data_IF_133489854029
#
_entry.id   IF_133489854029
#
_cell.length_a   1.000
_cell.length_b   1.000
_cell.length_c   1.000
_cell.angle_alpha   90.00
_cell.angle_beta   90.00
_cell.angle_gamma   90.00
#
_symmetry.space_group_name_H-M   'P 1'
#
loop_
_entity.id
_entity.type
_entity.pdbx_description
1 polymer ?
#
# COMPACT_ATOMS: atom_id res chain seq x y z
N UNK A 1 -13.12 39.86 -21.43
CA UNK A 1 -11.66 39.00 -21.87
C UNK A 1 -10.32 39.06 -21.24
N UNK A 2 -10.12 40.34 -20.66
CA UNK A 2 -8.49 40.67 -19.97
C UNK A 2 -8.26 39.85 -18.38
N UNK A 3 -9.98 39.98 -17.74
CA UNK A 3 -10.12 39.00 -16.63
C UNK A 3 -10.01 37.59 -16.98
N UNK A 4 -10.73 37.26 -17.99
CA UNK A 4 -10.41 35.53 -18.38
C UNK A 4 -8.96 35.10 -18.84
N UNK A 5 -8.37 36.03 -19.50
CA UNK A 5 -6.94 35.65 -19.65
C UNK A 5 -5.83 35.42 -18.72
N UNK A 6 -6.11 36.98 -17.83
CA UNK A 6 -4.92 37.01 -16.74
C UNK A 6 -5.74 35.93 -15.54
N UNK A 7 -6.78 35.46 -15.38
CA UNK A 7 -7.31 34.11 -14.15
C UNK A 7 -6.50 32.75 -14.95
N UNK A 8 -6.56 32.53 -15.97
CA UNK A 8 -6.12 31.19 -17.03
C UNK A 8 -4.65 31.37 -16.62
N UNK A 9 -4.03 32.70 -17.40
CA UNK A 9 -2.39 32.61 -16.94
C UNK A 9 -1.96 32.42 -15.71
N UNK A 10 -2.80 32.83 -14.27
CA UNK A 10 -2.51 32.28 -13.07
C UNK A 10 -2.34 30.99 -12.94
N UNK A 11 -3.65 30.31 -13.33
CA UNK A 11 -3.92 29.07 -13.19
C UNK A 11 -3.02 28.11 -13.78
N UNK A 12 -3.02 28.46 -14.72
CA UNK A 12 -1.58 27.76 -15.90
C UNK A 12 -0.56 27.87 -14.89
N UNK A 13 0.11 29.26 -14.59
CA UNK A 13 1.50 29.43 -13.82
C UNK A 13 1.34 28.38 -12.41
N UNK A 14 0.38 28.72 -11.64
CA UNK A 14 -0.16 28.02 -10.59
C UNK A 14 0.23 26.01 -10.85
N UNK A 15 -0.20 25.76 -11.72
CA UNK A 15 -0.03 24.48 -12.14
C UNK A 15 0.96 23.83 -12.40
N UNK A 16 2.03 24.53 -13.55
CA UNK A 16 3.33 24.14 -13.63
C UNK A 16 4.28 24.33 -12.24
N UNK A 17 3.90 25.52 -11.62
CA UNK A 17 4.66 25.47 -10.24
C UNK A 17 4.68 24.40 -9.47
N UNK A 18 3.11 23.47 -9.52
CA UNK A 18 3.04 22.30 -8.80
C UNK A 18 3.80 21.43 -9.19
N UNK A 19 3.48 21.06 -10.39
CA UNK A 19 4.29 20.07 -11.24
C UNK A 19 5.67 19.98 -10.74
N UNK A 20 6.16 21.41 -11.29
CA UNK A 20 8.07 21.44 -11.13
C UNK A 20 8.51 21.25 -9.54
N UNK A 21 7.51 21.62 -8.57
CA UNK A 21 7.71 21.50 -7.56
C UNK A 21 7.53 20.05 -6.59
N UNK A 22 6.84 19.13 -7.73
CA UNK A 22 6.59 17.89 -7.36
C UNK A 22 7.44 17.31 -8.00
N UNK A 23 8.16 17.52 -9.10
CA UNK A 23 9.66 16.92 -9.55
C UNK A 23 10.96 16.77 -9.09
N UNK A 24 11.00 17.84 -8.38
CA UNK A 24 11.61 18.13 -7.36
C UNK A 24 11.62 17.27 -6.21
N UNK A 25 10.09 17.25 -5.39
CA UNK A 25 10.06 16.78 -4.22
C UNK A 25 10.09 14.84 -4.57
N UNK A 26 10.24 14.22 -6.13
CA UNK A 26 10.29 13.05 -6.10
C UNK A 26 11.65 13.04 -6.06
N UNK A 27 12.46 13.71 -6.18
CA UNK A 27 14.06 13.16 -6.46
C UNK A 27 14.36 13.13 -5.16
N UNK A 28 14.35 14.17 -4.10
CA UNK A 28 14.66 14.35 -2.92
C UNK A 28 13.84 13.07 -2.07
N UNK A 29 12.29 12.35 -2.56
CA UNK A 29 12.19 11.60 -1.81
C UNK A 29 12.70 10.47 -2.47
N UNK A 30 12.93 9.95 -3.78
CA UNK A 30 14.54 9.02 -3.77
C UNK A 30 15.78 8.90 -3.34
N UNK A 31 15.95 10.28 -2.89
CA UNK A 31 17.32 10.24 -2.29
C UNK A 31 17.08 10.13 -0.37
N UNK A 32 15.67 10.03 0.03
CA UNK A 32 15.27 9.66 1.15
C UNK A 32 15.14 8.16 1.53
N UNK A 33 14.56 7.81 0.62
CA UNK A 33 14.51 6.04 0.59
C UNK A 33 15.58 5.58 0.57
N UNK A 34 16.91 5.52 -0.89
CA UNK A 34 18.21 4.94 -0.70
C UNK A 34 18.61 5.27 0.40
N UNK A 35 18.34 6.03 1.48
CA UNK A 35 19.04 6.13 2.79
C UNK A 35 18.45 5.60 3.60
N UNK A 36 16.72 5.35 4.04
CA UNK A 36 16.46 4.50 4.61
C UNK A 36 16.44 2.65 4.82
N UNK A 37 16.58 2.45 3.16
CA UNK A 37 17.08 1.18 2.54
C UNK A 37 18.40 0.37 3.53
N UNK A 38 19.10 1.44 3.76
CA UNK A 38 20.22 1.44 4.48
C UNK A 38 19.88 0.72 5.95
N UNK A 39 18.94 1.33 6.71
CA UNK A 39 18.80 1.12 8.32
C UNK A 39 18.06 0.19 8.09
N UNK A 40 16.79 -0.46 7.50
CA UNK A 40 16.01 -1.40 7.43
C UNK A 40 16.69 -2.82 7.56
N UNK A 41 15.86 -3.55 8.26
CA UNK A 41 16.45 -4.78 8.93
C UNK A 41 15.88 -5.72 8.32
N UNK A 42 16.36 -6.15 7.91
CA UNK A 42 15.80 -7.86 6.92
C UNK A 42 16.20 -9.14 7.34
N UNK A 43 15.06 -9.77 7.00
CA UNK A 43 15.56 -11.65 7.42
C UNK A 43 15.51 -12.15 6.35
N UNK A 44 16.11 -13.44 6.22
CA UNK A 44 16.19 -14.24 5.29
C UNK A 44 15.10 -15.08 4.59
N UNK A 45 14.03 -15.51 5.75
CA UNK A 45 12.70 -16.03 5.57
C UNK A 45 11.95 -16.22 6.84
N UNK A 46 10.95 -14.84 6.67
CA UNK A 46 9.91 -15.31 7.75
C UNK A 46 9.10 -16.14 6.62
N UNK A 47 8.19 -17.42 6.97
CA UNK A 47 7.46 -18.04 6.20
C UNK A 47 6.00 -17.09 6.11
N UNK A 48 6.32 -16.23 5.53
CA UNK A 48 5.19 -15.64 4.50
C UNK A 48 4.29 -16.24 3.25
N UNK A 49 2.81 -16.98 3.48
CA UNK A 49 2.11 -16.96 2.86
C UNK A 49 1.56 -16.46 1.97
N UNK A 50 2.13 -14.77 1.73
CA UNK A 50 1.54 -13.68 1.02
C UNK A 50 2.92 -12.92 0.26
N UNK A 51 4.00 -14.12 -0.45
CA UNK A 51 4.91 -13.24 -0.95
C UNK A 51 4.66 -12.35 -2.46
N UNK A 52 5.17 -11.04 -2.17
CA UNK A 52 5.27 -10.42 -3.36
C UNK A 52 5.47 -10.93 -4.65
N UNK A 53 5.23 -10.84 -6.04
CA UNK A 53 5.80 -11.24 -7.02
C UNK A 53 6.31 -9.91 -7.61
N UNK A 54 7.65 -9.90 -8.53
CA UNK A 54 8.57 -9.21 -8.93
C UNK A 54 7.67 -7.75 -9.59
N UNK A 55 6.15 -7.84 -9.93
CA UNK A 55 5.52 -7.05 -10.66
C UNK A 55 4.91 -6.17 -9.41
N UNK A 56 4.67 -7.06 -8.35
CA UNK A 56 3.84 -6.21 -6.80
C UNK A 56 5.00 -6.00 -6.49
N UNK A 57 6.24 -6.16 -6.04
CA UNK A 57 7.34 -5.26 -5.12
C UNK A 57 7.60 -3.72 -6.39
N UNK A 58 7.79 -4.17 -7.80
CA UNK A 58 7.82 -2.84 -8.13
C UNK A 58 6.73 -1.50 -7.90
N UNK A 59 5.44 -2.55 -7.87
CA UNK A 59 4.33 -0.95 -7.57
C UNK A 59 4.57 -0.92 -6.25
N UNK A 60 5.20 -1.68 -5.50
CA UNK A 60 5.02 -1.09 -3.86
C UNK A 60 6.61 0.07 -3.95
N UNK A 61 7.48 -0.16 -4.81
CA UNK A 61 8.40 0.94 -4.90
C UNK A 61 7.94 1.93 -5.76
N UNK A 62 7.32 1.85 -6.61
CA UNK A 62 6.33 3.07 -7.17
C UNK A 62 5.70 3.46 -5.89
N UNK A 63 4.87 2.72 -4.94
CA UNK A 63 4.14 3.24 -4.43
C UNK A 63 4.98 4.48 -3.09
N UNK A 64 6.18 3.86 -2.44
CA UNK A 64 6.73 4.06 -1.67
C UNK A 64 7.33 5.55 -2.23
N UNK A 65 8.03 5.58 -3.04
CA UNK A 65 8.35 6.77 -3.83
C UNK A 65 7.27 7.94 -3.79
N UNK A 66 5.94 7.60 -4.11
CA UNK A 66 5.13 8.51 -4.29
C UNK A 66 4.28 8.28 -2.98
N UNK A 67 4.36 7.92 -2.36
CA UNK A 67 4.08 8.24 -0.56
C UNK A 67 5.23 9.24 0.18
N UNK A 68 6.31 9.04 -0.39
CA UNK A 68 7.77 10.02 0.37
C UNK A 68 7.32 11.31 -0.28
N UNK A 69 7.31 11.74 -1.63
CA UNK A 69 6.76 11.97 -2.49
C UNK A 69 5.98 13.57 -1.91
N UNK A 70 4.63 12.61 -2.16
CA UNK A 70 3.31 12.83 -1.18
C UNK A 70 3.45 13.80 0.31
N UNK A 71 4.44 13.28 0.79
CA UNK A 71 5.00 13.72 2.09
C UNK A 71 5.45 15.19 2.24
N UNK A 72 6.39 15.04 1.37
CA UNK A 72 7.45 16.58 1.39
C UNK A 72 5.92 17.60 0.85
N UNK A 73 5.40 17.37 -0.41
CA UNK A 73 4.04 17.87 -0.91
C UNK A 73 3.41 18.43 0.42
N UNK A 74 2.74 17.36 0.85
CA UNK A 74 1.96 18.06 1.61
C UNK A 74 2.16 18.55 3.40
N UNK A 75 3.75 18.90 3.48
CA UNK A 75 4.59 19.14 4.79
C UNK A 75 4.60 20.65 4.01
N UNK A 76 4.72 21.21 2.47
CA UNK A 76 4.54 22.30 2.38
C UNK A 76 3.40 23.39 1.99
N UNK A 77 2.62 22.40 1.55
CA UNK A 77 1.38 22.57 0.88
C UNK A 77 -0.18 22.60 1.95
N UNK A 78 -0.04 22.21 2.78
CA UNK A 78 -0.62 21.09 3.58
C UNK A 78 -1.73 20.16 3.08
N UNK A 79 -3.01 19.60 3.75
CA UNK A 79 -3.33 18.23 2.79
C UNK A 79 -4.44 18.46 2.00
N UNK A 80 -4.52 19.99 1.87
CA UNK A 80 -5.47 20.48 0.84
C UNK A 80 -5.20 20.24 -0.79
N UNK A 81 -3.47 19.94 -0.61
CA UNK A 81 -3.34 19.57 -2.65
C UNK A 81 -3.55 18.45 -2.53
N UNK A 82 -4.01 17.63 -1.38
CA UNK A 82 -4.10 16.20 -2.08
C UNK A 82 -5.11 15.88 -3.64
N UNK A 83 -6.36 16.75 -3.41
CA UNK A 83 -6.99 17.20 -4.18
C UNK A 83 -6.74 17.53 -5.74
N UNK A 84 -5.80 17.91 -5.65
CA UNK A 84 -4.79 18.48 -6.60
C UNK A 84 -3.99 17.64 -6.98
N UNK A 85 -3.15 16.98 -6.25
CA UNK A 85 -2.29 15.93 -6.78
C UNK A 85 -2.91 14.87 -7.72
N UNK A 86 -4.51 14.34 -7.13
CA UNK A 86 -5.22 13.50 -8.42
C UNK A 86 -5.88 13.87 -9.52
N UNK A 87 -4.94 15.05 -9.72
CA UNK A 87 -5.16 15.26 -11.51
C UNK A 87 -4.01 15.01 -12.01
N UNK A 88 -2.94 15.02 -11.64
CA UNK A 88 -1.72 14.86 -12.49
C UNK A 88 -1.48 13.52 -13.28
N UNK A 89 -0.78 13.72 -14.02
CA UNK A 89 0.41 12.47 -14.69
C UNK A 89 0.96 12.02 -14.12
N UNK A 90 1.19 10.92 -13.18
CA UNK A 90 2.59 10.81 -12.75
C UNK A 90 3.40 9.68 -13.19
N UNK A 91 3.06 9.38 -14.30
CA UNK A 91 4.37 8.62 -15.40
C UNK A 91 4.66 9.80 -15.90
N UNK A 92 4.22 10.77 -16.44
CA UNK A 92 4.92 12.34 -16.97
C UNK A 92 6.21 12.69 -15.91
N UNK A 93 5.64 13.15 -15.02
CA UNK A 93 6.52 13.82 -13.53
C UNK A 93 7.38 12.56 -13.38
N UNK A 94 7.42 11.12 -13.11
CA UNK A 94 8.11 10.04 -13.37
C UNK A 94 9.15 10.71 -14.31
N UNK A 95 8.82 10.77 -14.85
CA UNK A 95 9.78 10.88 -16.21
C UNK A 95 10.83 11.72 -16.23
N UNK A 96 9.96 13.20 -16.39
CA UNK A 96 10.79 14.39 -15.84
C UNK A 96 11.60 14.01 -14.82
N UNK A 97 11.69 13.81 -13.39
CA UNK A 97 12.33 13.40 -12.44
C UNK A 97 13.51 12.37 -12.95
N UNK A 98 13.26 11.58 -13.81
CA UNK A 98 14.44 10.56 -14.13
C UNK A 98 14.46 9.52 -13.79
N UNK A 99 12.96 9.15 -12.79
CA UNK A 99 12.79 7.91 -12.24
C UNK A 99 11.73 7.02 -12.83
N UNK A 100 11.40 7.24 -14.20
CA UNK A 100 10.47 6.60 -15.01
C UNK A 100 11.18 5.28 -15.21
N UNK A 101 10.56 4.19 -15.30
CA UNK A 101 10.25 3.28 -15.50
C UNK A 101 11.34 2.67 -16.69
N UNK A 102 12.66 2.54 -16.91
CA UNK A 102 13.62 2.02 -18.20
C UNK A 102 12.93 0.45 -18.09
N UNK A 103 12.12 0.13 -19.34
CA UNK A 103 11.94 -0.79 -19.52
C UNK A 103 13.01 -2.13 -19.63
N UNK A 104 13.45 -2.40 -18.61
CA UNK A 104 14.32 -3.82 -19.19
C UNK A 104 14.06 -4.16 -20.26
N UNK A 105 14.31 -4.19 -21.15
CA UNK A 105 14.17 -5.25 -22.26
C UNK A 105 14.84 -6.81 -21.87
N UNK A 106 14.91 -7.18 -20.97
CA UNK A 106 14.58 -8.53 -20.62
C UNK A 106 14.07 -8.84 -21.50
N UNK A 107 14.28 -9.86 -22.31
CA UNK A 107 13.77 -10.87 -22.99
C UNK A 107 12.90 -12.05 -22.07
N UNK A 108 11.68 -11.61 -21.68
CA UNK A 108 11.08 -12.50 -20.77
C UNK A 108 10.06 -12.98 -21.78
N UNK A 109 10.37 -14.48 -21.72
CA UNK A 109 9.49 -15.11 -22.73
C UNK A 109 7.92 -14.67 -22.62
N UNK A 110 7.43 -13.98 -23.89
CA UNK A 110 6.20 -13.84 -24.21
C UNK A 110 5.21 -13.47 -23.25
N UNK A 111 5.61 -11.77 -22.46
CA UNK A 111 4.66 -10.58 -22.34
C UNK A 111 4.59 -9.46 -23.41
N UNK A 112 4.65 -10.38 -24.33
CA UNK A 112 4.31 -8.82 -25.07
C UNK A 112 2.82 -8.02 -24.76
N UNK A 113 2.36 -6.35 -24.67
CA UNK A 113 2.01 -5.75 -24.26
C UNK A 113 0.52 -5.76 -24.49
N UNK A 114 -0.45 -6.44 -24.20
CA UNK A 114 -1.29 -6.99 -25.21
C UNK A 114 -2.25 -5.46 -25.87
N UNK A 115 -2.42 -5.56 -27.04
CA UNK A 115 -2.97 -4.81 -27.63
C UNK A 115 -4.54 -5.06 -27.69
N UNK A 116 -5.38 -4.09 -27.45
CA UNK A 116 -6.92 -4.40 -26.65
C UNK A 116 -7.75 -4.03 -27.69
N UNK A 117 -7.11 -3.75 -28.58
CA UNK A 117 -8.03 -4.05 -30.55
C UNK A 117 -7.33 -5.33 -30.95
N UNK A 118 -6.32 -5.79 -30.38
CA UNK A 118 -5.94 -7.56 -31.32
C UNK A 118 -7.14 -8.52 -31.67
N UNK A 119 -6.96 -9.24 -32.05
CA UNK A 119 -8.15 -10.48 -31.76
C UNK A 119 -7.98 -11.11 -30.74
N UNK A 120 -6.99 -11.12 -30.07
CA UNK A 120 -6.96 -12.33 -29.26
C UNK A 120 -7.48 -11.99 -27.96
N UNK A 121 -6.83 -10.15 -27.77
CA UNK A 121 -7.95 -9.58 -26.49
C UNK A 121 -9.46 -9.86 -26.59
N UNK A 122 -9.94 -10.17 -27.80
CA UNK A 122 -11.43 -10.09 -27.93
C UNK A 122 -11.84 -12.07 -27.68
N UNK A 123 -11.29 -12.80 -28.18
CA UNK A 123 -11.23 -14.23 -27.90
C UNK A 123 -11.26 -14.69 -26.98
N UNK A 124 -10.16 -14.57 -26.06
CA UNK A 124 -9.75 -14.78 -24.60
C UNK A 124 -9.53 -13.73 -23.71
N UNK A 125 -9.77 -14.13 -22.56
CA UNK A 125 -9.22 -13.35 -20.98
C UNK A 125 -7.92 -13.41 -20.99
N UNK A 126 -6.93 -12.25 -20.60
CA UNK A 126 -5.57 -11.93 -20.24
C UNK A 126 -5.75 -12.61 -19.42
N UNK A 127 -4.62 -13.26 -18.89
CA UNK A 127 -3.86 -13.99 -17.38
C UNK A 127 -3.93 -12.48 -16.43
N UNK A 128 -3.75 -11.24 -16.93
CA UNK A 128 -3.62 -10.28 -16.11
C UNK A 128 -5.19 -9.32 -15.76
N UNK A 129 -5.96 -9.73 -16.31
CA UNK A 129 -7.14 -8.99 -16.50
C UNK A 129 -7.14 -7.36 -17.50
N UNK A 130 -6.00 -7.34 -18.12
CA UNK A 130 -5.83 -6.01 -18.64
C UNK A 130 -6.68 -6.15 -20.29
N UNK A 131 -7.38 -5.19 -20.86
CA UNK A 131 -8.21 -5.17 -21.53
C UNK A 131 -9.89 -5.45 -21.81
N UNK A 132 -10.10 -6.36 -20.37
CA UNK A 132 -11.85 -7.01 -19.95
C UNK A 132 -12.48 -4.92 -20.32
N UNK A 133 -12.41 -4.47 -19.55
CA UNK A 133 -12.88 -3.03 -20.06
C UNK A 133 -12.19 -2.24 -21.50
N UNK A 134 -12.79 -2.45 -22.77
CA UNK A 134 -12.53 -1.80 -23.15
C UNK A 134 -12.30 -0.21 -23.65
N UNK A 135 -13.32 0.37 -22.69
CA UNK A 135 -12.94 1.91 -22.81
C UNK A 135 -11.28 2.48 -21.30
N UNK A 136 -11.31 1.58 -20.51
CA UNK A 136 -10.32 1.64 -19.82
C UNK A 136 -9.45 0.06 -19.08
N UNK A 137 -8.41 -0.26 -19.88
CA UNK A 137 -8.08 -1.16 -20.73
C UNK A 137 -7.59 -1.54 -18.78
N UNK A 138 -7.19 -1.02 -18.00
CA UNK A 138 -6.78 -0.97 -16.77
C UNK A 138 -7.72 -1.71 -15.59
N UNK A 139 -9.06 -1.56 -15.69
CA UNK A 139 -9.89 -1.68 -14.52
C UNK A 139 -10.10 -3.39 -14.54
N UNK A 140 -9.78 -3.57 -13.30
CA UNK A 140 -9.55 -5.20 -12.73
C UNK A 140 -8.48 -5.55 -13.21
N UNK A 141 -7.50 -5.21 -13.77
CA UNK A 141 -6.61 -6.27 -13.99
C UNK A 141 -5.33 -6.40 -12.86
N UNK A 142 -4.87 -7.25 -12.55
CA UNK A 142 -3.88 -7.63 -11.24
C UNK A 142 -3.15 -6.48 -11.43
N UNK A 143 -2.34 -6.67 -10.30
CA UNK A 143 -1.25 -5.71 -9.34
C UNK A 143 -1.48 -4.07 -10.04
N UNK A 144 -2.66 -3.71 -9.51
CA UNK A 144 -3.26 -2.53 -9.73
C UNK A 144 -3.95 -2.00 -8.08
N UNK A 145 -3.93 -0.80 -7.74
CA UNK A 145 -4.14 -0.14 -6.41
C UNK A 145 -6.08 -1.13 -6.25
N UNK A 146 -5.99 -1.11 -5.21
CA UNK A 146 -7.92 -1.35 -4.66
C UNK A 146 -8.60 -0.23 -5.15
N UNK A 147 -9.75 -0.26 -5.60
CA UNK A 147 -10.21 0.67 -5.98
C UNK A 147 -11.22 1.23 -4.53
N UNK A 148 -11.18 2.38 -3.99
CA UNK A 148 -11.46 3.08 -2.72
C UNK A 148 -13.14 3.45 -3.25
N UNK A 149 -13.98 2.76 -2.08
CA UNK A 149 -15.80 3.26 -2.50
C UNK A 149 -16.12 4.79 -1.97
N UNK A 150 -15.43 5.04 -0.26
CA UNK A 150 -15.48 6.23 0.09
C UNK A 150 -14.60 7.03 -0.41
N UNK A 151 -15.10 8.66 -0.51
CA UNK A 151 -14.58 9.88 -1.02
C UNK A 151 -13.23 10.40 -0.46
N UNK A 152 -13.55 9.58 0.97
CA UNK A 152 -11.54 10.06 2.04
C UNK A 152 -11.09 9.20 2.53
N UNK A 153 -9.76 8.62 2.84
CA UNK A 153 -9.40 7.77 3.66
C UNK A 153 -9.54 8.61 4.94
N UNK A 154 -9.26 7.40 6.05
CA UNK A 154 -9.58 8.00 7.78
C UNK A 154 -7.89 7.27 8.16
N UNK A 155 -7.35 8.31 7.69
CA UNK A 155 -5.26 8.32 8.76
C UNK A 155 -5.27 8.96 9.82
N UNK A 156 -4.50 8.70 10.09
CA UNK A 156 -4.22 9.76 11.65
C UNK A 156 -4.22 10.89 11.30
N UNK A 157 -3.44 11.22 10.46
CA UNK A 157 -2.79 12.58 9.68
C UNK A 157 -3.51 12.89 8.15
N UNK A 158 -4.42 12.53 8.20
CA UNK A 158 -5.41 12.27 7.22
C UNK A 158 -4.89 12.11 6.21
N UNK A 159 -3.52 11.41 6.01
CA UNK A 159 -2.47 10.95 4.71
C UNK A 159 -2.49 9.67 4.38
N UNK A 160 -1.26 9.18 5.30
CA UNK A 160 -0.61 7.63 5.33
C UNK A 160 -1.02 6.92 6.95
N UNK A 161 -0.73 7.63 7.61
CA UNK A 161 -0.21 6.96 9.44
C UNK A 161 -1.81 6.27 9.75
N UNK A 162 -1.35 5.53 10.08
CA UNK A 162 -1.90 4.25 10.61
C UNK A 162 -2.76 4.94 11.86
N UNK A 163 -4.41 5.01 11.68
CA UNK A 163 -5.47 5.48 13.15
C UNK A 163 -4.74 4.80 14.44
N UNK A 164 -4.81 6.11 15.06
CA UNK A 164 -4.25 5.49 16.56
C UNK A 164 -4.84 6.21 17.42
N UNK A 165 -5.95 7.11 16.86
CA UNK A 165 -6.66 7.70 17.96
C UNK A 165 -8.52 8.05 17.47
N UNK A 166 -9.02 7.80 18.74
CA UNK A 166 -10.93 7.88 18.65
C UNK A 166 -11.10 9.01 17.97
N UNK A 167 -12.18 9.34 17.51
CA UNK A 167 -12.90 10.27 17.41
C UNK A 167 -13.16 11.67 18.37
N UNK A 168 -13.10 10.55 19.83
CA UNK A 168 -13.27 11.63 21.17
C UNK A 168 -12.04 11.92 21.54
N UNK A 169 -10.84 11.76 20.88
CA UNK A 169 -9.44 12.12 21.08
C UNK A 169 -8.49 11.39 21.68
N UNK A 170 -9.26 9.98 22.18
CA UNK A 170 -8.44 9.07 23.39
C UNK A 170 -7.74 8.24 22.40
N UNK A 171 -6.60 7.23 22.85
CA UNK A 171 -6.21 6.43 22.33
C UNK A 171 -7.04 5.18 21.41
N UNK A 172 -6.87 4.33 20.46
CA UNK A 172 -7.58 3.24 20.10
C UNK A 172 -7.50 1.98 21.24
N UNK A 173 -7.81 0.88 21.76
CA UNK A 173 -7.35 -0.11 22.05
C UNK A 173 -6.11 -1.24 21.21
N UNK A 174 -5.72 -1.59 21.85
CA UNK A 174 -4.73 -2.58 20.98
C UNK A 174 -5.71 -3.33 20.02
N UNK A 175 -5.31 -3.58 18.81
CA UNK A 175 -6.07 -5.12 18.48
C UNK A 175 -5.97 -6.17 18.80
N UNK A 176 -5.30 -6.23 19.71
CA UNK A 176 -4.72 -7.73 20.34
C UNK A 176 -5.74 -7.81 21.36
N UNK A 177 -5.97 -6.27 22.47
CA UNK A 177 -6.74 -6.42 23.39
C UNK A 177 -8.11 -6.68 22.87
N UNK A 178 -8.12 -6.31 21.63
CA UNK A 178 -10.11 -6.21 21.03
C UNK A 178 -10.06 -8.28 20.95
N UNK A 179 -9.20 -8.30 20.20
CA UNK A 179 -8.90 -10.28 20.09
C UNK A 179 -9.42 -10.71 21.11
N UNK A 180 -8.46 -10.73 22.52
CA UNK A 180 -8.69 -11.27 23.95
C UNK A 180 -9.85 -10.91 24.46
N UNK A 181 -10.65 -9.50 24.66
CA UNK A 181 -12.08 -9.13 24.90
C UNK A 181 -13.32 -9.48 24.11
N UNK A 182 -13.13 -10.06 22.86
CA UNK A 182 -14.21 -9.76 21.95
C UNK A 182 -14.11 -11.44 20.87
N UNK A 183 -13.11 -11.53 20.64
CA UNK A 183 -12.88 -13.21 19.77
C UNK A 183 -12.42 -14.57 20.51
N UNK A 184 -12.42 -14.04 21.64
CA UNK A 184 -12.16 -15.75 21.94
C UNK A 184 -12.73 -16.46 21.87
N UNK A 185 -12.19 -17.49 21.44
CA UNK A 185 -13.35 -19.12 21.45
C UNK A 185 -13.76 -19.72 23.02
N UNK A 186 -15.12 -19.49 23.20
CA UNK A 186 -15.86 -19.64 24.59
C UNK A 186 -15.21 -21.34 25.01
N UNK A 187 -15.74 -21.92 25.82
CA UNK A 187 -15.98 -23.33 26.19
C UNK A 187 -16.81 -24.13 25.16
N UNK A 188 -17.59 -23.79 24.77
CA UNK A 188 -17.94 -24.74 23.36
C UNK A 188 -17.66 -24.19 22.10
N UNK A 189 -17.00 -24.60 21.24
CA UNK A 189 -16.89 -24.28 19.42
C UNK A 189 -18.32 -24.23 18.86
N UNK A 190 -18.58 -23.11 18.34
CA UNK A 190 -19.87 -22.66 17.24
C UNK A 190 -19.60 -23.89 16.60
N UNK A 191 -20.30 -25.07 16.34
CA UNK A 191 -20.77 -25.94 15.22
C UNK A 191 -21.63 -25.78 14.74
N UNK A 192 -21.66 -25.35 13.10
CA UNK A 192 -23.04 -25.38 12.16
C UNK A 192 -23.40 -26.37 11.60
N UNK A 193 -24.60 -27.25 12.37
CA UNK A 193 -25.21 -28.35 11.44
C UNK A 193 -25.86 -28.35 10.46
N UNK A 194 -26.09 -26.98 10.00
CA UNK A 194 -26.53 -26.77 8.69
C UNK A 194 -25.79 -26.89 7.07
N UNK A 195 -24.47 -26.62 7.87
CA UNK A 195 -23.60 -26.47 6.39
C UNK A 195 -22.35 -27.31 6.47
N UNK A 196 -21.86 -27.76 5.55
CA UNK A 196 -20.62 -28.51 5.62
C UNK A 196 -19.35 -27.60 5.44
N UNK A 197 -18.26 -27.89 6.02
CA UNK A 197 -16.97 -27.49 5.81
C UNK A 197 -17.02 -26.51 4.12
N UNK A 198 -17.08 -27.49 3.30
CA UNK A 198 -17.18 -27.11 1.97
C UNK A 198 -17.43 -25.57 2.07
N UNK A 199 -18.58 -25.06 2.52
CA UNK A 199 -19.01 -23.55 2.88
C UNK A 199 -18.05 -22.89 3.20
N UNK A 200 -17.36 -22.77 4.20
CA UNK A 200 -15.98 -21.92 4.23
C UNK A 200 -15.08 -21.97 3.44
N UNK A 201 -14.55 -23.05 3.15
CA UNK A 201 -13.75 -23.78 2.02
C UNK A 201 -13.84 -22.77 0.58
N UNK A 202 -14.85 -23.05 0.32
CA UNK A 202 -15.20 -22.46 -0.89
C UNK A 202 -15.66 -20.49 -0.91
N UNK A 203 -15.82 -19.89 0.15
CA UNK A 203 -15.19 -18.46 0.24
C UNK A 203 -13.94 -18.35 0.52
N UNK A 204 -13.08 -18.97 1.21
CA UNK A 204 -11.77 -18.94 0.83
C UNK A 204 -11.36 -18.75 -0.43
N UNK A 205 -11.85 -19.65 -1.61
CA UNK A 205 -11.23 -19.95 -2.70
C UNK A 205 -11.65 -18.87 -3.38
N UNK A 206 -13.01 -18.31 -3.80
CA UNK A 206 -13.62 -17.30 -4.10
C UNK A 206 -12.58 -15.86 -3.99
N UNK A 207 -12.07 -15.71 -2.88
CA UNK A 207 -11.41 -14.66 -1.58
C UNK A 207 -10.21 -14.97 -2.39
N UNK A 208 -9.59 -15.87 -2.66
CA UNK A 208 -8.39 -15.90 -3.33
C UNK A 208 -8.00 -15.67 -5.08
N UNK A 209 -9.10 -15.73 -5.02
CA UNK A 209 -9.91 -15.45 -6.93
C UNK A 209 -9.77 -14.07 -7.00
N UNK A 210 -10.56 -13.48 -6.34
CA UNK A 210 -10.50 -11.46 -6.27
C UNK A 210 -9.70 -10.62 -6.21
N UNK A 211 -9.32 -11.29 -4.31
CA UNK A 211 -8.46 -10.39 -3.96
C UNK A 211 -6.63 -10.64 -3.52
N UNK A 212 -5.75 -10.28 -3.55
CA UNK A 212 -4.72 -10.58 -2.97
C UNK A 212 -3.89 -9.54 -2.46
N UNK A 213 -3.46 -8.97 -1.18
CA UNK A 213 -2.61 -8.13 -0.76
C UNK A 213 -1.49 -8.28 -0.11
N UNK A 214 -0.35 -8.60 -0.76
CA UNK A 214 0.82 -8.82 -0.66
C UNK A 214 1.55 -8.71 0.79
N UNK A 215 2.42 -8.66 1.65
CA UNK A 215 2.88 -7.94 2.63
C UNK A 215 3.69 -7.33 1.94
N UNK A 216 4.28 -6.14 2.50
CA UNK A 216 5.27 -4.65 1.75
C UNK A 216 6.73 -5.65 1.80
N UNK A 217 7.70 -6.00 1.27
CA UNK A 217 8.63 -6.53 1.38
C UNK A 217 10.12 -4.92 1.69
N UNK A 218 11.35 -5.40 2.25
CA UNK A 218 12.01 -4.52 1.84
C UNK A 218 12.99 -4.50 0.98
N UNK A 219 14.10 -4.18 0.59
CA UNK A 219 15.15 -3.81 -0.32
C UNK A 219 15.56 -5.30 -1.18
N UNK A 220 15.44 -4.89 -2.49
CA UNK A 220 15.41 -6.22 -3.51
C UNK A 220 14.48 -7.67 -2.83
N UNK A 221 13.42 -6.90 -2.00
CA UNK A 221 12.38 -8.06 -1.81
C UNK A 221 12.25 -8.95 -1.04
N UNK A 222 13.40 -8.73 -0.12
CA UNK A 222 13.62 -9.26 1.89
C UNK A 222 12.50 -9.40 2.42
N UNK A 223 12.00 -10.04 3.42
CA UNK A 223 11.18 -9.84 4.31
C UNK A 223 11.36 -8.76 5.24
N UNK A 224 10.71 -7.82 5.80
CA UNK A 224 11.18 -6.75 6.71
C UNK A 224 11.42 -7.08 7.93
N UNK A 225 12.28 -7.31 9.13
CA UNK A 225 12.12 -7.39 10.62
C UNK A 225 11.20 -6.15 11.16
N UNK A 226 10.19 -6.69 10.66
CA UNK A 226 9.17 -6.02 12.40
C UNK A 226 8.83 -6.37 13.55
N UNK A 227 9.73 -6.96 14.10
CA UNK A 227 9.79 -7.98 15.68
C UNK A 227 10.12 -6.95 16.55
N UNK A 228 10.66 -6.02 16.50
CA UNK A 228 11.10 -4.85 17.55
C UNK A 228 10.05 -3.77 17.48
N UNK A 229 10.13 -3.48 19.10
CA UNK A 229 8.64 -2.42 19.38
C UNK A 229 8.93 -0.85 18.50
N UNK A 230 10.57 -0.60 18.36
CA UNK A 230 10.25 0.70 17.58
C UNK A 230 10.43 0.12 15.87
N UNK A 231 10.43 -1.19 15.43
CA UNK A 231 10.70 -1.46 14.17
C UNK A 231 9.40 -0.23 12.98
N UNK A 232 8.59 0.51 13.27
CA UNK A 232 8.00 1.59 12.84
C UNK A 232 8.65 3.00 12.89
N UNK A 233 9.42 3.04 13.60
CA UNK A 233 10.73 4.12 13.34
C UNK A 233 12.01 3.59 12.47
N UNK A 234 12.04 2.62 11.90
CA UNK A 234 13.43 1.94 10.81
C UNK A 234 12.16 2.01 9.65
N UNK A 235 11.64 1.22 9.58
CA UNK A 235 10.56 0.98 8.58
C UNK A 235 9.21 1.55 8.47
N UNK A 236 8.53 2.59 7.52
CA UNK A 236 7.25 2.60 7.46
C UNK A 236 6.23 1.70 7.39
N UNK A 237 6.91 0.44 6.39
CA UNK A 237 6.07 -0.59 6.07
C UNK A 237 6.07 -1.39 7.58
N UNK A 238 6.24 -1.13 8.78
CA UNK A 238 6.06 -1.71 10.07
C UNK A 238 5.38 -1.27 11.04
N UNK A 239 4.16 -1.87 11.31
CA UNK A 239 3.41 -1.37 12.31
C UNK A 239 3.16 -2.79 13.67
N UNK A 240 4.07 -2.73 14.42
CA UNK A 240 3.84 -3.63 15.10
C UNK A 240 2.63 -3.89 16.25
N UNK A 241 2.15 -4.90 16.88
CA UNK A 241 0.92 -4.51 17.68
C UNK A 241 1.01 -5.10 19.23
N UNK A 242 0.55 -3.99 19.88
CA UNK A 242 1.57 -4.10 21.10
C UNK A 242 0.34 -4.87 21.93
N UNK A 243 0.98 -5.84 22.41
CA UNK A 243 0.56 -7.01 23.47
C UNK A 243 -0.07 -6.47 24.90
N UNK A 244 -1.36 -6.39 25.04
CA UNK A 244 -1.77 -6.11 26.74
C UNK A 244 -0.58 -6.78 27.88
N UNK A 245 -0.68 -6.39 29.26
CA UNK A 245 0.49 -7.02 30.39
C UNK A 245 -0.73 -8.29 30.67
N UNK A 246 -1.67 -8.08 30.37
CA UNK A 246 -2.64 -8.90 31.03
C UNK A 246 -3.09 -10.53 29.95
N UNK A 247 -2.52 -10.46 28.71
CA UNK A 247 -2.50 -11.05 27.96
C UNK A 247 -2.70 -12.62 28.09
N UNK A 248 -3.49 -13.50 28.14
CA UNK A 248 -3.58 -14.79 28.90
C UNK A 248 -1.87 -15.66 27.95
N UNK A 249 -1.99 -15.63 26.49
CA UNK A 249 -1.04 -16.12 26.11
C UNK A 249 0.05 -15.77 25.84
N UNK A 250 0.11 -14.99 25.39
CA UNK A 250 1.76 -13.83 24.95
C UNK A 250 2.31 -12.52 26.42
N UNK A 251 2.74 -13.43 26.91
CA UNK A 251 3.27 -13.10 28.25
C UNK A 251 4.71 -11.95 27.77
N UNK A 252 4.61 -11.03 28.50
CA UNK A 252 5.72 -9.98 29.02
C UNK A 252 7.50 -10.93 28.84
N UNK A 253 8.21 -10.74 28.15
CA UNK A 253 9.30 -11.30 28.64
C UNK A 253 10.16 -11.56 29.80
N UNK A 254 10.72 -12.17 30.60
CA UNK A 254 11.53 -12.59 31.66
C UNK A 254 12.18 -10.94 32.29
N UNK A 255 12.53 -10.16 31.67
CA UNK A 255 13.44 -8.78 32.48
C UNK A 255 11.91 -7.76 32.09
N UNK A 256 10.66 -8.38 31.94
CA UNK A 256 9.69 -7.40 32.12
C UNK A 256 9.34 -6.44 30.93
N UNK A 257 9.85 -6.30 30.34
CA UNK A 257 10.11 -6.02 28.81
C UNK A 257 8.37 -6.61 27.81
N UNK A 258 7.40 -5.11 27.56
CA UNK A 258 6.51 -5.48 26.77
C UNK A 258 6.86 -6.17 25.69
N UNK A 259 5.82 -7.03 25.07
CA UNK A 259 5.59 -7.99 23.82
C UNK A 259 5.01 -7.22 22.85
N UNK A 260 5.10 -7.36 21.94
CA UNK A 260 4.72 -6.87 20.34
C UNK A 260 4.39 -8.13 19.74
N UNK A 261 3.42 -8.51 18.59
CA UNK A 261 3.11 -9.32 17.57
C UNK A 261 3.70 -8.58 16.22
N UNK A 262 4.50 -9.31 15.53
CA UNK A 262 5.10 -9.19 14.13
C UNK A 262 3.75 -8.70 12.80
N UNK A 263 4.18 -7.60 12.72
CA UNK A 263 3.19 -7.23 11.79
C UNK A 263 3.54 -6.30 10.63
N UNK A 264 3.32 -6.38 9.61
CA UNK A 264 4.01 -5.75 7.99
C UNK A 264 3.05 -5.11 7.61
N UNK A 265 2.88 -3.99 6.92
CA UNK A 265 1.82 -3.16 6.35
C UNK A 265 1.82 -4.00 4.69
N UNK A 266 0.79 -3.87 4.47
CA UNK A 266 0.53 -4.44 2.81
C UNK A 266 0.37 -3.23 1.56
N UNK A 267 0.61 -4.12 0.36
CA UNK A 267 0.80 -3.14 -0.78
C UNK A 267 -0.31 -3.69 -1.51
#
# INVERSE_FOLDING_TARGET
>A
MRFLILALLSQICHANFLEDTVVEAIKTAHENLLQREKDEVTVDAIAQTQIANADSQYEQQKGDLLSETTKIVVEKFGNSVLDELATLDVDDLLARAGEARKKRSARQCGRREMLCSSKESNLYRSLSGICNNKANSTWGSAVTPTRRLSARPSYEDGFNAVRSTSVIGTPLPSPREISNKLHQEGAQPAFDFTRNHFYMQFGQWIAHDLIAMPSSVGPRGKSLDCSSCNAANVSANCAPIPVPADDPYFKSFENGTARYLIFNEVI
#
